data_IF_205103219100
#
_entry.id   IF_205103219100
#
_cell.length_a   1.000
_cell.length_b   1.000
_cell.length_c   1.000
_cell.angle_alpha   90.00
_cell.angle_beta   90.00
_cell.angle_gamma   90.00
#
_symmetry.space_group_name_H-M   'P 1'
#
loop_
_entity.id
_entity.type
_entity.pdbx_description
1 polymer ?
#
# COMPACT_ATOMS: atom_id res chain seq x y z
N UNK A 1 -7.43 -18.32 6.95
CA UNK A 1 -7.33 -18.47 5.13
C UNK A 1 -5.52 -17.97 4.97
N UNK A 2 -5.34 -16.69 5.30
CA UNK A 2 -4.03 -16.46 5.36
C UNK A 2 -2.90 -17.21 5.90
N UNK A 3 -2.94 -17.48 7.31
CA UNK A 3 -2.16 -18.69 8.00
C UNK A 3 -2.05 -20.03 7.32
N UNK A 4 -2.94 -20.34 6.40
CA UNK A 4 -3.09 -21.63 6.32
C UNK A 4 -2.81 -21.37 4.69
N UNK A 5 -2.13 -20.81 3.74
CA UNK A 5 -1.95 -20.09 2.75
C UNK A 5 -2.64 -20.42 1.71
N UNK A 6 -4.06 -20.26 2.09
CA UNK A 6 -5.74 -20.55 0.88
C UNK A 6 -5.36 -19.19 0.55
N UNK A 7 -5.24 -18.85 -0.20
CA UNK A 7 -5.06 -17.39 -1.12
C UNK A 7 -6.23 -16.74 -1.81
N UNK A 8 -6.61 -18.13 -2.30
CA UNK A 8 -8.05 -17.90 -3.31
C UNK A 8 -9.33 -17.75 -2.14
N UNK A 9 -9.31 -18.58 -1.13
CA UNK A 9 -10.71 -17.68 -0.30
C UNK A 9 -10.02 -16.93 1.05
N UNK A 10 -9.23 -16.19 1.12
CA UNK A 10 -8.76 -14.76 1.50
C UNK A 10 -9.29 -14.20 0.49
N UNK A 11 -8.94 -13.61 -0.61
CA UNK A 11 -8.97 -13.09 -1.69
C UNK A 11 -10.96 -13.09 -1.63
N UNK A 12 -11.26 -13.91 -2.02
CA UNK A 12 -13.13 -13.46 -2.08
C UNK A 12 -13.80 -13.40 -0.56
N UNK A 13 -12.64 -13.23 0.48
CA UNK A 13 -12.97 -12.48 1.36
C UNK A 13 -13.00 -10.88 1.63
N UNK A 14 -11.90 -10.83 1.07
CA UNK A 14 -11.46 -9.03 1.16
C UNK A 14 -12.04 -9.07 0.11
N UNK A 15 -12.86 -9.31 -1.19
CA UNK A 15 -13.98 -8.72 -2.16
C UNK A 15 -15.32 -8.72 -1.88
N UNK A 16 -15.61 -9.39 -0.39
CA UNK A 16 -16.93 -9.13 0.28
C UNK A 16 -16.90 -8.47 1.19
N UNK A 17 -15.20 -7.70 1.84
CA UNK A 17 -15.57 -7.26 3.21
C UNK A 17 -14.59 -6.11 3.48
N UNK A 18 -13.58 -5.77 2.42
CA UNK A 18 -12.19 -5.28 2.41
C UNK A 18 -13.15 -3.32 2.73
N UNK A 19 -13.68 -2.85 1.48
CA UNK A 19 -14.60 -1.45 1.32
C UNK A 19 -15.85 -1.13 1.70
N UNK A 20 -16.73 -2.54 2.70
CA UNK A 20 -17.85 -2.06 3.33
C UNK A 20 -17.19 -1.89 5.17
N UNK A 21 -15.89 -2.46 5.55
CA UNK A 21 -15.13 -2.64 6.78
C UNK A 21 -14.26 -1.68 6.87
N UNK A 22 -13.92 -0.46 7.28
CA UNK A 22 -13.12 0.88 7.00
C UNK A 22 -12.52 0.34 8.44
N UNK A 23 -11.48 -0.85 8.21
CA UNK A 23 -11.37 -0.69 9.86
C UNK A 23 -9.49 -0.75 9.71
N UNK A 24 -8.71 -0.01 9.88
CA UNK A 24 -7.57 -0.07 9.65
C UNK A 24 -6.64 -1.62 9.41
N UNK A 25 -6.35 -2.25 10.75
CA UNK A 25 -5.80 -3.41 10.62
C UNK A 25 -6.44 -4.54 9.37
N UNK A 26 -7.54 -4.42 9.36
CA UNK A 26 -7.90 -5.10 7.87
C UNK A 26 -7.07 -4.69 6.83
N UNK A 27 -7.27 -3.27 6.36
CA UNK A 27 -6.67 -2.99 5.45
C UNK A 27 -5.21 -2.84 5.44
N UNK A 28 -4.18 -3.06 6.35
CA UNK A 28 -2.93 -3.49 6.54
C UNK A 28 -2.55 -5.35 6.39
N UNK A 29 -3.83 -5.85 6.84
CA UNK A 29 -3.57 -6.94 6.83
C UNK A 29 -4.29 -7.38 4.81
N UNK A 30 -4.61 -6.62 4.25
CA UNK A 30 -4.83 -7.14 2.94
C UNK A 30 -3.74 -6.35 2.39
N UNK A 31 -2.90 -5.48 2.48
CA UNK A 31 -1.43 -5.10 2.03
C UNK A 31 -0.59 -5.66 2.24
N UNK A 32 -0.47 -6.82 2.92
CA UNK A 32 -0.13 -7.75 3.45
C UNK A 32 -0.01 -8.91 2.75
N UNK A 33 -1.23 -9.63 2.39
CA UNK A 33 -1.28 -10.43 1.75
C UNK A 33 -1.09 -9.59 0.22
N UNK A 34 -0.98 -8.62 -0.05
CA UNK A 34 -0.86 -8.35 -1.82
C UNK A 34 0.58 -8.24 -1.99
N UNK A 35 1.51 -8.18 -0.90
CA UNK A 35 3.30 -8.42 -1.06
C UNK A 35 3.08 -9.54 -0.84
N UNK A 36 2.57 -10.58 -0.08
CA UNK A 36 3.05 -12.13 0.29
C UNK A 36 2.82 -12.59 -1.39
N UNK A 37 1.63 -12.08 -1.55
CA UNK A 37 0.93 -13.11 -2.89
C UNK A 37 1.77 -12.86 -4.14
N UNK A 38 2.23 -11.55 -4.39
CA UNK A 38 2.32 -10.89 -5.65
C UNK A 38 3.78 -10.60 -6.11
N UNK A 39 4.53 -10.87 -4.72
CA UNK A 39 6.22 -10.56 -4.57
C UNK A 39 6.69 -11.12 -5.28
N UNK A 40 6.38 -12.46 -6.16
CA UNK A 40 6.91 -13.10 -7.16
C UNK A 40 6.83 -12.65 -8.96
N UNK A 41 5.61 -11.95 -8.76
CA UNK A 41 5.17 -11.35 -10.33
C UNK A 41 5.94 -9.98 -10.68
N UNK A 42 6.10 -10.10 -12.27
CA UNK A 42 7.00 -9.08 -12.58
C UNK A 42 6.67 -7.77 -12.42
N UNK A 43 4.95 -7.89 -12.60
CA UNK A 43 4.73 -6.22 -12.42
C UNK A 43 3.89 -6.43 -10.88
N UNK A 44 5.17 -6.80 -9.94
CA UNK A 44 4.49 -6.77 -8.36
C UNK A 44 4.50 -5.37 -8.16
N UNK A 45 5.64 -4.03 -8.79
CA UNK A 45 5.65 -3.35 -8.28
C UNK A 45 4.64 -1.97 -8.14
N UNK A 46 4.22 -2.81 -9.90
CA UNK A 46 3.16 -2.15 -9.76
C UNK A 46 1.32 -2.54 -9.27
N UNK A 47 1.67 -3.43 -8.79
CA UNK A 47 0.17 -4.26 -7.90
C UNK A 47 0.51 -3.69 -6.97
N UNK A 48 1.89 -3.66 -6.35
CA UNK A 48 1.91 -3.52 -4.92
C UNK A 48 1.27 -1.77 -4.77
N UNK A 49 1.99 -0.99 -5.35
CA UNK A 49 1.76 0.61 -5.37
C UNK A 49 0.38 0.46 -5.90
N UNK A 50 -0.70 0.41 -6.79
CA UNK A 50 -2.18 0.44 -7.26
C UNK A 50 -2.71 0.16 -5.55
N UNK A 51 -2.08 -1.14 -5.07
CA UNK A 51 -2.85 -1.48 -3.42
C UNK A 51 -2.78 -0.78 -2.24
N UNK A 52 -1.23 0.31 -2.79
CA UNK A 52 -1.19 1.12 -1.42
C UNK A 52 -2.11 2.45 -1.86
N UNK A 53 -2.11 3.38 -3.14
CA UNK A 53 -2.87 4.14 -3.20
C UNK A 53 -4.49 3.80 -3.55
N UNK A 54 -4.75 2.36 -3.73
CA UNK A 54 -6.02 1.85 -3.45
C UNK A 54 -6.65 2.19 -1.81
N UNK A 55 -5.81 1.81 -0.70
CA UNK A 55 -6.06 1.65 0.90
C UNK A 55 -5.63 3.50 1.00
N UNK A 56 -4.62 4.28 0.68
CA UNK A 56 -4.64 5.22 1.24
C UNK A 56 -5.95 6.38 0.63
N UNK A 57 -6.64 5.96 -0.50
CA UNK A 57 -8.55 6.74 -0.79
C UNK A 57 -9.46 6.06 -0.27
N UNK A 58 -9.15 4.89 0.59
CA UNK A 58 -10.18 4.62 1.47
C UNK A 58 -9.99 4.60 3.06
N UNK A 59 -8.64 4.95 3.18
CA UNK A 59 -8.70 4.54 5.03
C UNK A 59 -7.46 5.56 5.12
N UNK A 60 -7.22 6.30 3.93
CA UNK A 60 -5.61 7.54 4.48
C UNK A 60 -6.24 8.33 5.51
N UNK A 61 -7.40 8.32 5.83
CA UNK A 61 -7.56 9.64 6.72
C UNK A 61 -7.57 8.72 7.98
N UNK A 62 -7.77 7.73 8.50
CA UNK A 62 -7.79 6.86 10.38
C UNK A 62 -6.34 7.71 10.77
N UNK A 63 -7.00 8.16 11.30
CA UNK A 63 -6.22 8.87 12.51
C UNK A 63 -4.95 7.68 13.32
N UNK A 64 -4.52 6.34 12.69
CA UNK A 64 -3.80 5.30 12.67
C UNK A 64 -3.08 4.78 11.00
N UNK A 65 -3.67 5.78 10.25
CA UNK A 65 -3.05 5.52 8.84
C UNK A 65 -1.74 5.72 8.77
N UNK A 66 -1.06 6.35 9.69
CA UNK A 66 0.60 6.64 9.37
C UNK A 66 1.65 5.65 8.90
N UNK A 67 1.24 4.35 9.46
CA UNK A 67 1.97 3.32 9.29
C UNK A 67 1.88 2.84 7.54
N UNK A 68 0.79 2.80 7.50
CA UNK A 68 0.35 2.65 5.56
C UNK A 68 1.20 4.11 4.82
N UNK A 69 1.22 5.08 5.19
CA UNK A 69 2.10 6.09 4.94
C UNK A 69 3.26 6.14 4.27
N UNK A 70 3.76 5.62 5.93
CA UNK A 70 5.58 5.14 5.63
C UNK A 70 6.15 3.82 5.52
N UNK A 71 5.21 2.99 5.05
CA UNK A 71 5.21 1.95 4.48
C UNK A 71 5.39 1.59 2.82
N UNK A 72 4.41 3.12 2.48
CA UNK A 72 4.35 3.09 0.94
C UNK A 72 5.32 3.87 0.06
N UNK A 73 5.96 4.60 1.27
CA UNK A 73 6.87 5.75 1.09
C UNK A 73 8.85 4.73 1.17
N UNK A 74 8.39 4.01 2.13
CA UNK A 74 9.63 3.33 2.40
C UNK A 74 9.92 2.12 0.89
N UNK A 75 8.56 1.67 0.47
CA UNK A 75 7.76 0.49 -0.74
C UNK A 75 8.78 1.23 -2.04
N UNK A 76 8.25 3.05 -1.98
CA UNK A 76 8.82 3.64 -3.32
C UNK A 76 10.62 3.82 -3.49
N UNK A 77 10.74 3.70 -2.27
CA UNK A 77 12.26 3.83 -1.72
C UNK A 77 13.26 2.78 -1.99
N UNK A 78 12.49 1.54 -1.95
CA UNK A 78 13.04 0.37 -2.36
C UNK A 78 13.07 -0.08 -4.28
N UNK A 79 12.12 0.74 -5.00
CA UNK A 79 12.23 0.17 -6.24
C UNK A 79 13.70 1.04 -6.65
N UNK A 80 14.72 0.04 -7.43
CA UNK A 80 15.63 0.48 -7.99
C UNK A 80 14.87 1.20 -9.50
N UNK A 81 16.02 2.37 -9.78
CA UNK A 81 15.68 3.53 -10.65
C UNK A 81 17.61 3.96 -10.91
N UNK A 82 17.78 3.42 -12.43
CA UNK A 82 19.29 3.44 -12.98
C UNK A 82 18.60 4.62 -14.09
N UNK A 83 19.83 5.67 -13.88
CA UNK A 83 19.59 6.58 -15.11
C UNK A 83 18.68 7.68 -14.38
N UNK A 84 19.23 8.78 -14.75
CA UNK A 84 18.48 10.15 -14.31
C UNK A 84 17.59 10.50 -13.76
N UNK A 85 16.64 10.13 -15.39
CA UNK A 85 15.13 10.35 -16.04
C UNK A 85 14.22 9.18 -14.58
N UNK A 86 14.42 7.67 -14.80
CA UNK A 86 14.28 6.81 -13.82
C UNK A 86 14.18 7.41 -11.96
N UNK A 87 15.53 7.40 -11.92
CA UNK A 87 15.46 8.83 -10.55
C UNK A 87 14.62 10.00 -10.24
N UNK A 88 14.25 10.73 -11.42
CA UNK A 88 13.82 11.84 -11.37
C UNK A 88 12.35 11.41 -10.66
N UNK A 89 12.09 10.30 -11.78
CA UNK A 89 10.12 9.88 -11.82
C UNK A 89 9.86 9.02 -9.97
N UNK A 90 11.21 8.36 -9.11
CA UNK A 90 11.01 7.96 -8.19
C UNK A 90 10.94 9.07 -7.43
N UNK A 91 11.75 10.54 -7.45
CA UNK A 91 11.88 11.25 -6.79
C UNK A 91 9.79 12.17 -6.24
N UNK A 92 9.73 11.90 -7.53
CA UNK A 92 8.78 13.05 -7.85
C UNK A 92 7.27 12.04 -7.66
N UNK A 93 7.24 10.75 -7.69
CA UNK A 93 6.36 9.95 -7.16
C UNK A 93 6.53 9.70 -5.63
N UNK A 94 7.61 9.85 -4.56
CA UNK A 94 8.01 10.02 -3.41
C UNK A 94 6.87 11.25 -2.79
N UNK A 95 7.63 12.23 -3.22
CA UNK A 95 7.09 13.60 -3.39
C UNK A 95 5.58 13.49 -2.95
N UNK A 96 4.91 13.10 -4.43
CA UNK A 96 3.43 12.93 -3.85
C UNK A 96 2.68 12.29 -2.81
N UNK A 97 3.39 11.39 -2.33
CA UNK A 97 2.94 10.47 -1.22
C UNK A 97 3.41 11.76 0.11
N UNK A 98 4.15 12.19 0.22
CA UNK A 98 4.66 13.22 1.13
C UNK A 98 3.51 14.16 0.79
N UNK A 99 3.28 14.84 -0.36
CA UNK A 99 2.97 15.94 -0.14
C UNK A 99 1.00 16.16 -0.14
N UNK A 100 0.79 14.77 -0.09
CA UNK A 100 -1.27 13.98 -0.10
C UNK A 100 -0.78 13.88 1.69
N UNK A 101 0.37 13.02 1.89
CA UNK A 101 0.38 12.76 3.40
C UNK A 101 0.29 13.93 4.85
N UNK A 102 0.67 15.00 4.29
CA UNK A 102 1.28 15.70 5.53
C UNK A 102 0.33 16.76 5.84
N UNK A 103 -0.81 17.08 4.75
CA UNK A 103 -2.13 17.54 5.20
C UNK A 103 -3.14 16.96 6.03
N UNK A 104 -3.21 15.31 6.04
CA UNK A 104 -3.80 14.48 6.46
C UNK A 104 -3.68 14.27 7.92
N UNK A 105 -4.81 15.06 9.44
CA UNK A 105 -4.94 14.48 10.59
C UNK A 105 -4.53 13.50 10.93
N UNK A 106 -3.70 12.84 11.13
CA UNK A 106 -2.94 11.71 11.70
C UNK A 106 -1.93 11.70 12.82
N UNK A 107 -2.09 10.70 13.19
CA UNK A 107 -1.31 10.58 15.02
C UNK A 107 0.54 10.20 13.64
N UNK A 108 1.61 10.51 14.29
CA UNK A 108 2.88 10.88 14.32
C UNK A 108 3.47 11.16 12.86
N UNK A 109 2.78 12.27 12.55
CA UNK A 109 2.89 13.39 11.10
C UNK A 109 4.58 13.76 11.55
#
# INVERSE_FOLDING_TARGET
>A
EIRVRNYEKAEKLFQRCLIKILNIDLWKLYLNYVKDTKSSLQTYKEKMAQAYDFALDKIGMDIHSFGIWNDYVNFLKSVDAIGSFAENQKISAIRKVYQRGIVNPMLNI
#
